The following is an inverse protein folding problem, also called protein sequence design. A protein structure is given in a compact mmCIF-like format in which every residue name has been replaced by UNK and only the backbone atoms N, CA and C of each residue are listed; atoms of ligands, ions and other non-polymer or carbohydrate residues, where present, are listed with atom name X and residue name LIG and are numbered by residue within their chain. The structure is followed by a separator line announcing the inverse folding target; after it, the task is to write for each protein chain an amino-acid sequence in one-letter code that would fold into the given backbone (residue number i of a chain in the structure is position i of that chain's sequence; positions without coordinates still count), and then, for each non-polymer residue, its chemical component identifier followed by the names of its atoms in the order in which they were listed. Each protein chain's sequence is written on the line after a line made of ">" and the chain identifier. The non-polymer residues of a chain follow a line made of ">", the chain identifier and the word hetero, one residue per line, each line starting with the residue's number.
data_IF_098177637661
#
_entry.id   IF_098177637661
#
_cell.length_a   1.000
_cell.length_b   1.000
_cell.length_c   1.000
_cell.angle_alpha   90.00
_cell.angle_beta   90.00
_cell.angle_gamma   90.00
#
_symmetry.space_group_name_H-M   'P 1'
#
loop_
_entity.id
_entity.type
_entity.pdbx_description
1 polymer ?
#
# COMPACT_ATOMS: atom_id res chain seq x y z
N UNK A 1 36.10 -32.92 19.21
CA UNK A 1 35.73 -31.48 18.96
C UNK A 1 34.30 -31.44 17.95
N UNK A 2 32.73 -31.72 18.46
CA UNK A 2 31.84 -31.38 17.60
C UNK A 2 31.75 -29.94 16.82
N UNK A 3 32.01 -29.24 15.55
CA UNK A 3 31.33 -28.60 14.66
C UNK A 3 29.91 -28.24 15.44
N UNK A 4 29.20 -27.73 15.96
CA UNK A 4 28.07 -27.81 15.90
C UNK A 4 27.85 -26.23 15.43
N UNK A 5 27.19 -27.26 14.27
CA UNK A 5 26.33 -26.53 13.03
C UNK A 5 25.25 -25.41 13.78
N UNK A 6 25.16 -24.37 13.67
CA UNK A 6 24.16 -23.71 14.22
C UNK A 6 22.86 -24.10 12.93
N UNK A 7 21.94 -24.54 12.87
CA UNK A 7 21.01 -24.36 12.33
C UNK A 7 19.37 -23.37 12.44
N UNK A 8 19.57 -22.02 12.13
CA UNK A 8 18.40 -21.80 12.38
C UNK A 8 17.86 -20.62 11.50
N UNK A 9 16.32 -20.24 11.69
CA UNK A 9 15.93 -19.57 10.67
C UNK A 9 15.79 -18.08 11.15
N UNK A 10 16.09 -17.27 10.11
CA UNK A 10 16.92 -15.85 10.47
C UNK A 10 15.71 -14.98 9.81
N UNK A 11 15.14 -13.99 10.35
CA UNK A 11 14.16 -13.24 9.80
C UNK A 11 14.78 -11.64 9.38
N UNK A 12 14.39 -11.17 8.04
CA UNK A 12 15.10 -10.32 7.68
C UNK A 12 15.83 -9.36 8.39
N UNK A 13 16.26 -9.00 7.48
CA UNK A 13 17.08 -7.27 8.52
C UNK A 13 18.21 -8.35 9.90
N UNK A 14 17.85 -9.91 9.77
CA UNK A 14 18.48 -10.35 11.08
C UNK A 14 17.88 -9.58 12.31
N UNK A 15 16.84 -9.63 11.82
CA UNK A 15 15.98 -8.96 13.30
C UNK A 15 14.81 -9.99 14.17
N UNK A 16 14.82 -9.35 15.57
CA UNK A 16 14.73 -10.87 16.68
C UNK A 16 13.04 -11.57 16.12
N UNK A 17 12.89 -12.62 15.86
CA UNK A 17 11.98 -13.32 15.92
C UNK A 17 11.37 -14.18 17.53
N UNK A 18 9.93 -13.72 17.56
CA UNK A 18 9.35 -14.08 18.91
C UNK A 18 9.18 -15.37 19.00
N UNK A 19 9.08 -16.45 18.78
CA UNK A 19 9.24 -17.85 18.36
C UNK A 19 9.46 -18.45 17.22
N UNK A 20 9.54 -19.58 17.11
CA UNK A 20 9.51 -20.81 16.14
C UNK A 20 8.50 -21.15 15.69
N UNK A 21 7.20 -20.91 15.79
CA UNK A 21 5.74 -21.41 15.39
C UNK A 21 5.78 -20.08 14.18
N UNK A 22 5.33 -21.03 13.08
CA UNK A 22 5.08 -20.50 11.97
C UNK A 22 3.73 -19.41 11.97
N UNK A 23 3.78 -18.55 11.51
CA UNK A 23 2.90 -17.63 11.30
C UNK A 23 2.16 -17.78 9.60
N UNK A 24 0.71 -17.81 9.27
CA UNK A 24 0.59 -17.43 8.05
C UNK A 24 0.02 -16.35 7.47
N UNK A 25 0.50 -15.49 6.66
CA UNK A 25 0.68 -13.87 6.37
C UNK A 25 -0.77 -13.47 5.71
N UNK A 26 -1.72 -14.74 5.54
CA UNK A 26 -3.10 -13.84 5.17
C UNK A 26 -4.06 -14.40 6.42
N UNK A 27 -3.82 -14.87 7.49
CA UNK A 27 -4.82 -14.93 8.88
C UNK A 27 -4.29 -13.39 9.63
N UNK A 28 -4.83 -13.30 10.38
CA UNK A 28 -5.40 -12.00 11.14
C UNK A 28 -4.54 -12.12 12.94
N UNK A 29 -3.77 -11.19 12.87
CA UNK A 29 -3.27 -11.28 14.83
C UNK A 29 -2.85 -12.03 14.81
N UNK A 30 -1.87 -12.92 14.45
CA UNK A 30 -0.73 -13.98 14.66
C UNK A 30 0.02 -14.04 15.62
N UNK A 31 0.95 -12.33 15.47
CA UNK A 31 1.58 -11.70 15.94
C UNK A 31 1.01 -10.97 16.26
N UNK A 32 2.24 -10.76 17.67
CA UNK A 32 1.96 -9.36 18.67
C UNK A 32 1.99 -8.18 18.22
N UNK A 33 2.01 -7.08 18.75
CA UNK A 33 2.19 -5.80 18.99
C UNK A 33 3.67 -5.62 19.07
N UNK A 34 4.21 -4.62 17.23
CA UNK A 34 5.75 -4.57 16.92
C UNK A 34 6.00 -5.64 15.83
N UNK A 35 5.81 -6.77 16.69
CA UNK A 35 6.19 -8.03 15.47
C UNK A 35 4.90 -8.35 14.18
N UNK A 36 5.35 -8.68 12.51
CA UNK A 36 4.95 -8.92 11.66
C UNK A 36 5.24 -10.26 10.95
N UNK A 37 4.43 -11.09 10.67
CA UNK A 37 4.41 -12.60 9.82
C UNK A 37 4.93 -11.85 8.49
N UNK A 38 6.67 -12.39 8.68
CA UNK A 38 8.08 -12.27 7.45
C UNK A 38 8.32 -13.16 7.48
N UNK A 39 8.59 -13.42 6.23
CA UNK A 39 9.31 -14.28 5.14
C UNK A 39 10.71 -15.16 5.85
N UNK A 40 11.16 -15.35 6.83
CA UNK A 40 12.10 -15.85 7.22
C UNK A 40 12.47 -17.15 6.71
N UNK A 41 14.34 -17.25 6.63
CA UNK A 41 14.82 -17.85 5.81
C UNK A 41 15.58 -18.70 5.96
N UNK A 42 15.88 -20.30 6.50
CA UNK A 42 16.36 -21.33 6.70
C UNK A 42 18.35 -20.93 6.40
N UNK A 43 19.04 -20.87 7.61
CA UNK A 43 20.54 -20.58 7.67
C UNK A 43 20.73 -21.94 8.44
N UNK A 44 22.00 -22.62 6.97
CA UNK A 44 22.61 -23.35 7.56
C UNK A 44 23.67 -23.79 7.35
N UNK A 45 24.95 -23.51 8.83
CA UNK A 45 26.17 -23.28 8.79
C UNK A 45 26.33 -21.81 8.17
N UNK A 46 25.76 -21.12 8.82
CA UNK A 46 25.69 -19.70 7.91
C UNK A 46 25.29 -19.40 6.57
N UNK A 47 25.07 -20.46 5.52
CA UNK A 47 24.52 -20.14 4.54
C UNK A 47 23.05 -20.20 4.05
N UNK A 48 22.52 -19.24 3.80
CA UNK A 48 21.13 -18.95 3.65
C UNK A 48 20.48 -19.94 2.51
N UNK A 49 19.75 -20.39 2.57
CA UNK A 49 19.07 -21.46 2.14
C UNK A 49 17.82 -21.12 1.28
N UNK A 50 17.50 -21.53 0.16
CA UNK A 50 15.82 -21.48 -0.16
C UNK A 50 14.57 -21.97 0.10
N UNK A 51 15.06 -22.54 1.72
CA UNK A 51 14.13 -22.96 2.56
C UNK A 51 13.06 -21.63 3.19
N UNK A 52 12.22 -21.70 3.44
CA UNK A 52 11.31 -20.31 3.48
C UNK A 52 10.16 -21.01 4.69
N UNK A 53 10.06 -19.91 6.20
CA UNK A 53 8.72 -20.46 6.72
C UNK A 53 8.62 -18.40 7.16
N UNK A 54 6.96 -18.59 7.53
CA UNK A 54 6.76 -17.03 7.69
C UNK A 54 6.79 -17.39 9.25
N UNK A 55 7.64 -16.64 9.83
CA UNK A 55 7.76 -16.25 11.30
C UNK A 55 7.54 -14.26 11.84
N UNK A 56 7.27 -14.42 13.56
CA UNK A 56 6.88 -13.56 14.06
C UNK A 56 8.05 -12.74 13.83
N UNK A 57 8.01 -11.72 13.48
CA UNK A 57 9.82 -10.81 13.39
C UNK A 57 9.52 -9.83 13.87
N UNK A 58 10.43 -9.09 14.07
CA UNK A 58 10.29 -7.68 14.19
C UNK A 58 10.18 -6.68 13.94
N UNK A 59 9.24 -5.68 13.70
CA UNK A 59 8.73 -4.96 12.45
C UNK A 59 8.55 -3.24 12.87
N UNK A 60 8.58 -2.76 14.10
CA UNK A 60 8.59 -1.41 14.45
C UNK A 60 9.88 -0.91 13.55
N UNK A 61 11.06 -0.89 12.55
CA UNK A 61 11.06 -0.02 12.48
C UNK A 61 11.37 -0.59 10.56
N UNK A 62 10.63 -1.20 10.58
CA UNK A 62 10.62 -1.38 8.91
C UNK A 62 9.87 -0.32 8.22
N UNK A 63 11.05 -0.06 6.38
CA UNK A 63 10.87 0.48 6.12
C UNK A 63 9.61 0.31 5.19
N UNK A 64 8.95 1.52 4.45
CA UNK A 64 7.94 1.14 3.48
C UNK A 64 8.38 0.36 2.28
N UNK A 65 9.41 0.29 1.78
CA UNK A 65 9.93 -0.56 1.30
C UNK A 65 9.90 -2.04 1.14
N UNK A 66 10.26 -2.10 2.56
CA UNK A 66 10.43 -3.82 3.31
C UNK A 66 8.76 -4.04 3.59
N UNK A 67 8.49 -3.47 3.88
CA UNK A 67 6.74 -3.91 3.61
C UNK A 67 6.08 -4.50 2.40
N UNK A 68 6.42 -2.97 1.03
CA UNK A 68 6.00 -3.66 -0.16
C UNK A 68 6.54 -4.74 -0.56
N UNK A 69 7.76 -5.39 0.36
CA UNK A 69 8.63 -6.54 -0.24
C UNK A 69 7.75 -7.85 0.27
N UNK A 70 7.68 -7.76 1.62
CA UNK A 70 7.08 -8.45 2.48
C UNK A 70 5.14 -9.03 1.85
N UNK A 71 4.59 -7.89 1.50
CA UNK A 71 3.46 -7.99 1.06
C UNK A 71 3.18 -8.67 -0.37
N UNK A 72 4.41 -9.08 -1.19
CA UNK A 72 4.90 -9.21 -2.47
C UNK A 72 4.35 -8.57 -3.65
N UNK A 73 4.09 -7.02 -3.37
CA UNK A 73 3.37 -5.74 -4.04
C UNK A 73 4.84 -5.62 -5.01
N UNK A 74 6.36 -5.62 -4.51
CA UNK A 74 7.80 -5.52 -5.31
C UNK A 74 8.09 -7.05 -5.50
N UNK A 75 8.65 -7.10 -6.44
CA UNK A 75 9.03 -5.97 -7.53
C UNK A 75 8.25 -6.17 -9.06
N UNK A 76 7.16 -7.23 -8.46
CA UNK A 76 6.11 -7.89 -9.86
C UNK A 76 4.99 -6.23 -9.81
N UNK A 77 4.68 -5.81 -8.98
CA UNK A 77 3.71 -4.78 -9.29
C UNK A 77 4.17 -3.50 -9.47
N UNK A 78 5.15 -3.28 -8.27
CA UNK A 78 5.70 -2.46 -7.92
C UNK A 78 7.39 -2.19 -8.54
N UNK A 79 8.15 -1.72 -9.51
CA UNK A 79 9.41 -2.33 -9.86
C UNK A 79 10.15 -0.99 -8.97
N UNK A 80 9.52 -0.02 -8.64
CA UNK A 80 10.36 0.96 -7.84
C UNK A 80 9.54 0.80 -6.27
N UNK A 81 9.94 1.13 -5.29
CA UNK A 81 9.84 1.33 -4.06
C UNK A 81 9.68 2.57 -3.32
N UNK A 82 8.49 3.03 -2.48
CA UNK A 82 8.69 4.60 -2.18
C UNK A 82 9.53 4.44 -1.78
N UNK A 83 9.54 6.13 -1.31
CA UNK A 83 11.29 6.30 -0.21
C UNK A 83 10.79 6.77 1.24
N UNK A 84 9.52 6.71 1.15
CA UNK A 84 9.02 7.50 2.09
C UNK A 84 7.66 6.90 2.69
N UNK A 85 7.36 6.73 4.31
CA UNK A 85 5.93 6.44 4.76
C UNK A 85 5.44 7.94 4.84
N UNK A 86 3.78 7.51 4.14
CA UNK A 86 2.75 8.16 5.07
C UNK A 86 2.67 8.02 6.65
N UNK A 87 2.02 9.03 7.58
CA UNK A 87 1.99 9.19 8.84
C UNK A 87 0.39 8.24 8.95
N UNK A 88 -0.20 9.07 8.36
CA UNK A 88 -1.80 8.71 7.81
C UNK A 88 -2.50 8.93 7.00
N UNK A 89 -3.42 8.66 6.12
CA UNK A 89 -4.67 8.68 5.07
C UNK A 89 -5.72 8.66 5.92
N UNK A 90 -6.79 10.14 5.17
CA UNK A 90 -8.02 10.35 5.23
C UNK A 90 -8.74 9.80 4.41
N UNK A 91 -10.02 8.84 4.35
CA UNK A 91 -10.13 8.52 2.98
C UNK A 91 -11.82 8.82 3.27
N UNK A 92 -12.73 8.97 2.45
CA UNK A 92 -13.84 9.05 1.87
C UNK A 92 -14.75 8.16 2.92
N UNK A 93 -15.54 8.58 3.78
CA UNK A 93 -16.94 8.07 4.36
C UNK A 93 -17.92 8.56 3.18
N UNK A 94 -19.12 7.91 2.76
CA UNK A 94 -20.36 8.28 2.12
C UNK A 94 -21.12 8.65 2.72
N UNK A 95 -20.93 8.68 4.41
CA UNK A 95 -21.85 9.09 5.08
C UNK A 95 -21.25 10.43 5.73
N UNK A 96 -22.37 11.54 5.11
CA UNK A 96 -21.90 12.99 5.43
C UNK A 96 -22.24 13.13 7.06
N UNK A 97 -22.73 11.93 8.12
CA UNK A 97 -22.48 12.11 9.32
C UNK A 97 -21.36 11.99 10.58
N UNK A 98 -20.41 11.01 9.90
CA UNK A 98 -19.70 10.44 10.52
C UNK A 98 -18.56 11.15 9.89
N UNK A 99 -16.93 11.69 10.33
CA UNK A 99 -15.86 11.72 9.98
C UNK A 99 -15.08 11.12 9.42
N UNK A 100 -14.27 11.14 8.98
CA UNK A 100 -13.45 10.42 7.68
C UNK A 100 -12.87 9.52 8.66
N UNK A 101 -12.08 8.50 8.78
CA UNK A 101 -11.58 8.26 9.82
C UNK A 101 -9.63 8.19 9.18
N UNK A 102 -9.34 8.83 10.06
CA UNK A 102 -7.37 8.57 10.44
C UNK A 102 -6.72 6.88 10.72
N UNK A 103 -6.73 6.65 8.90
CA UNK A 103 -5.92 5.64 8.79
C UNK A 103 -3.88 5.67 8.42
N UNK A 104 -3.55 4.78 9.75
CA UNK A 104 -2.43 4.28 9.69
C UNK A 104 -1.80 3.12 8.96
N UNK A 105 -0.26 3.19 8.85
CA UNK A 105 0.50 2.11 8.17
C UNK A 105 -0.05 0.31 9.07
N UNK A 106 -0.89 -0.13 8.42
CA UNK A 106 -1.18 -1.49 8.72
C UNK A 106 -2.47 -1.71 9.38
N UNK A 107 -2.88 -0.28 9.80
CA UNK A 107 -4.51 -0.76 10.71
C UNK A 107 -5.09 -1.58 9.75
N UNK A 108 -6.32 -1.94 10.49
CA UNK A 108 -7.52 -2.83 9.74
C UNK A 108 -8.73 -2.36 10.73
N UNK A 109 -9.57 -1.68 9.43
CA UNK A 109 -11.20 -0.93 9.11
C UNK A 109 -11.57 -2.36 9.04
N UNK A 110 -13.10 -1.66 10.11
CA UNK A 110 -14.25 -3.19 9.91
C UNK A 110 -15.37 -2.27 9.82
N UNK A 111 -15.78 -2.93 8.22
CA UNK A 111 -17.07 -2.33 7.35
C UNK A 111 -18.29 -1.95 7.96
N UNK A 112 -18.35 -2.88 9.22
CA UNK A 112 -20.01 -3.20 9.76
C UNK A 112 -19.78 -1.86 10.53
N UNK A 113 -18.92 -1.22 10.66
CA UNK A 113 -18.31 0.15 11.46
C UNK A 113 -18.91 1.12 10.33
N UNK A 114 -18.58 1.27 9.00
CA UNK A 114 -18.58 2.05 8.14
C UNK A 114 -19.05 1.12 6.07
N UNK A 115 -20.46 0.87 6.33
CA UNK A 115 -21.06 0.13 5.15
C UNK A 115 -21.20 0.45 4.22
N UNK A 116 -20.46 1.71 4.07
CA UNK A 116 -20.22 2.49 2.20
C UNK A 116 -18.99 2.43 2.09
N UNK A 117 -17.95 1.54 2.91
CA UNK A 117 -16.59 2.20 2.16
C UNK A 117 -16.07 1.61 1.60
N UNK A 118 -16.82 0.27 0.59
CA UNK A 118 -16.06 0.02 -0.56
C UNK A 118 -15.19 0.68 -1.88
N UNK A 119 -15.45 1.68 -1.24
CA UNK A 119 -15.21 3.01 -3.17
C UNK A 119 -14.74 4.15 -2.27
N UNK A 120 -13.61 4.16 -1.32
CA UNK A 120 -13.18 5.19 -0.69
C UNK A 120 -11.94 5.98 -1.25
N UNK A 121 -12.53 7.28 -1.49
CA UNK A 121 -11.43 8.00 -2.22
C UNK A 121 -10.84 9.09 -1.38
N UNK A 122 -9.47 8.90 -1.46
CA UNK A 122 -8.54 9.83 -0.54
C UNK A 122 -9.01 11.14 -0.62
N UNK A 123 -9.18 11.69 0.83
CA UNK A 123 -9.43 13.25 1.58
C UNK A 123 -8.51 13.96 1.67
N UNK A 124 -7.69 13.55 2.08
CA UNK A 124 -6.07 13.69 3.14
C UNK A 124 -5.47 13.07 3.14
N UNK A 125 -4.13 12.97 3.32
CA UNK A 125 -2.78 12.25 3.34
C UNK A 125 -1.31 13.13 4.43
N UNK A 126 -1.09 12.77 5.35
CA UNK A 126 0.19 13.05 5.60
C UNK A 126 1.68 12.39 5.86
N UNK A 127 3.02 13.47 5.37
CA UNK A 127 4.06 12.74 5.33
C UNK A 127 4.50 12.38 7.09
N UNK A 128 5.19 11.23 6.90
CA UNK A 128 5.71 10.75 8.30
C UNK A 128 7.01 12.04 8.30
N UNK A 129 8.14 12.04 7.70
CA UNK A 129 9.39 12.28 7.48
C UNK A 129 9.56 13.34 7.13
N UNK A 130 8.92 13.58 5.96
CA UNK A 130 9.88 14.26 4.84
C UNK A 130 8.60 15.25 3.80
N UNK A 131 8.47 16.13 4.09
CA UNK A 131 7.74 17.26 3.02
C UNK A 131 7.81 16.64 1.16
N UNK A 132 7.36 16.68 0.65
CA UNK A 132 7.51 17.48 -0.92
C UNK A 132 8.16 18.34 -1.07
N UNK A 133 8.87 18.37 -2.21
CA UNK A 133 9.18 20.42 -2.48
C UNK A 133 8.20 21.27 -2.85
N UNK A 134 8.23 22.20 -3.10
CA UNK A 134 7.35 23.36 -3.40
C UNK A 134 7.23 23.02 -4.72
N UNK A 135 5.95 23.58 -5.92
CA UNK A 135 6.12 23.20 -6.60
C UNK A 135 6.01 21.90 -7.34
N UNK A 136 5.46 21.67 -9.03
CA UNK A 136 4.98 20.31 -9.14
C UNK A 136 3.58 20.07 -8.87
N UNK A 137 3.51 18.95 -8.83
CA UNK A 137 2.08 18.01 -9.05
C UNK A 137 2.37 16.75 -8.06
N UNK A 138 1.23 16.74 -6.88
CA UNK A 138 0.78 15.12 -6.37
C UNK A 138 -0.34 14.54 -6.87
N UNK A 139 0.09 12.88 -7.26
CA UNK A 139 -0.89 12.25 -7.62
C UNK A 139 -0.80 10.95 -6.62
N UNK A 140 -2.14 10.98 -6.01
CA UNK A 140 -2.18 9.87 -4.97
C UNK A 140 -3.32 9.36 -5.55
N UNK A 141 -2.80 7.71 -5.74
CA UNK A 141 -3.33 6.52 -6.25
C UNK A 141 -3.85 5.80 -5.16
N UNK A 142 -4.81 4.87 -4.99
CA UNK A 142 -5.34 4.26 -4.10
C UNK A 142 -5.82 2.52 -4.96
N UNK A 143 -5.43 1.68 -4.55
CA UNK A 143 -5.19 0.47 -5.02
C UNK A 143 -6.13 -0.74 -4.28
N UNK A 144 -6.92 -1.43 -4.42
CA UNK A 144 -7.79 -2.80 -4.08
C UNK A 144 -7.57 -3.61 -4.62
N UNK A 145 -7.14 -4.81 -3.34
CA UNK A 145 -6.69 -6.19 -3.69
C UNK A 145 -5.97 -6.72 -5.06
N UNK A 146 -4.66 -5.70 -5.22
CA UNK A 146 -3.69 -5.79 -6.57
C UNK A 146 -3.32 -6.81 -7.38
N UNK A 147 -2.51 -7.97 -5.58
CA UNK A 147 -2.31 -9.27 -5.95
C UNK A 147 -2.57 -10.57 -6.68
N UNK A 148 -4.14 -10.56 -6.54
CA UNK A 148 -5.03 -11.20 -7.05
C UNK A 148 -5.41 -10.28 -8.82
N UNK A 149 -6.14 -9.90 -8.23
CA UNK A 149 -6.48 -8.88 -9.58
C UNK A 149 -7.64 -7.48 -8.61
N UNK A 150 -6.84 -6.26 -9.47
CA UNK A 150 -7.31 -5.30 -8.79
C UNK A 150 -8.77 -5.07 -9.03
N UNK A 151 -9.63 -4.99 -7.79
CA UNK A 151 -11.12 -4.84 -7.59
C UNK A 151 -11.56 -3.36 -8.32
N UNK A 152 -10.58 -2.19 -7.52
CA UNK A 152 -10.77 -0.93 -7.77
C UNK A 152 -9.14 -0.34 -7.92
N UNK A 153 -9.51 0.91 -8.27
CA UNK A 153 -8.07 1.95 -8.87
C UNK A 153 -9.11 3.52 -8.28
N UNK A 154 -8.62 4.47 -7.27
CA UNK A 154 -8.76 5.62 -7.35
C UNK A 154 -7.56 6.61 -7.51
N UNK A 155 -7.74 7.65 -8.65
CA UNK A 155 -6.57 8.56 -8.38
C UNK A 155 -6.76 9.31 -8.90
N UNK A 156 -6.48 10.71 -7.56
CA UNK A 156 -6.48 11.89 -7.58
C UNK A 156 -4.85 12.62 -7.81
N UNK A 157 -5.32 13.38 -8.92
CA UNK A 157 -3.72 13.61 -9.71
C UNK A 157 -4.00 15.51 -9.63
N UNK A 158 -2.89 15.75 -10.38
CA UNK A 158 -2.65 16.94 -10.72
C UNK A 158 -2.77 17.86 -9.43
N UNK A 159 -2.49 17.33 -7.82
CA UNK A 159 -2.96 17.89 -6.73
C UNK A 159 -1.35 18.97 -6.67
N UNK A 160 -1.66 20.34 -6.68
CA UNK A 160 -0.57 21.03 -6.36
C UNK A 160 0.48 20.91 -5.29
N UNK A 161 1.39 20.54 -5.50
CA UNK A 161 2.66 20.50 -4.43
C UNK A 161 2.91 21.67 -3.51
N UNK A 162 2.11 21.94 -1.93
CA UNK A 162 2.44 23.45 -1.31
C UNK A 162 3.35 23.51 -0.75
N UNK A 163 4.53 22.19 -0.71
CA UNK A 163 5.40 22.28 0.55
C UNK A 163 5.00 22.14 1.64
N UNK A 164 3.74 21.42 1.63
CA UNK A 164 2.96 21.38 3.28
C UNK A 164 3.27 19.78 3.59
N UNK A 165 3.27 19.60 4.52
CA UNK A 165 3.40 18.06 5.53
C UNK A 165 1.83 17.01 5.00
N UNK A 166 1.22 18.08 5.62
CA UNK A 166 0.03 17.14 5.00
C UNK A 166 -0.69 17.91 3.99
N UNK A 167 -1.81 17.46 2.97
CA UNK A 167 -2.48 17.50 1.81
C UNK A 167 -4.09 17.13 2.14
N UNK A 168 -5.00 18.73 1.74
CA UNK A 168 -6.62 17.96 2.28
C UNK A 168 -6.61 18.28 0.50
N UNK A 169 -7.63 17.57 0.05
CA UNK A 169 -7.55 16.75 -0.93
C UNK A 169 -8.88 17.89 -1.10
N UNK A 170 -10.34 17.73 -0.49
CA UNK A 170 -11.03 18.54 -0.41
C UNK A 170 -10.93 19.79 -0.96
N UNK A 171 -10.33 20.64 -0.14
CA UNK A 171 -10.47 21.98 0.13
C UNK A 171 -9.18 22.61 -1.05
N UNK A 172 -8.92 21.56 -2.03
CA UNK A 172 -8.44 22.28 -3.37
C UNK A 172 -9.42 22.52 -4.34
N UNK A 173 -9.19 24.18 -4.88
CA UNK A 173 -9.88 24.66 -5.37
C UNK A 173 -9.45 24.91 -7.06
N UNK A 174 -7.96 24.15 -7.18
CA UNK A 174 -7.30 23.95 -8.28
C UNK A 174 -8.36 23.41 -9.50
N UNK A 175 -8.45 24.17 -10.94
CA UNK A 175 -9.27 23.97 -12.05
C UNK A 175 -8.27 22.49 -12.60
N UNK A 176 -6.06 22.40 -12.05
CA UNK A 176 -6.23 21.27 -12.72
C UNK A 176 -6.28 20.43 -12.22
N UNK A 177 -6.72 19.88 -10.86
CA UNK A 177 -6.82 19.05 -9.55
C UNK A 177 -7.72 17.58 -10.88
N UNK A 178 -7.56 16.96 -10.71
CA UNK A 178 -9.04 15.63 -11.67
C UNK A 178 -8.31 14.50 -10.60
N UNK A 179 -9.99 14.09 -11.09
CA UNK A 179 -10.29 12.22 -9.94
C UNK A 179 -10.98 11.50 -10.77
N UNK A 180 -10.35 10.25 -10.86
CA UNK A 180 -10.58 9.38 -11.67
C UNK A 180 -11.19 7.87 -10.57
N UNK A 181 -12.27 7.28 -10.58
CA UNK A 181 -12.24 6.16 -9.97
C UNK A 181 -12.57 4.86 -11.15
N UNK A 182 -11.73 3.70 -11.18
CA UNK A 182 -12.71 2.82 -11.69
C UNK A 182 -12.53 1.70 -10.64
N UNK A 183 -14.07 1.10 -10.77
CA UNK A 183 -14.34 -0.43 -10.18
C UNK A 183 -14.42 -1.48 -10.85
N UNK A 184 -14.14 -2.94 -10.89
CA UNK A 184 -13.69 -3.63 -12.17
C UNK A 184 -15.47 -4.21 -11.89
N UNK A 185 -15.47 -4.58 -12.59
CA UNK A 185 -17.19 -5.82 -12.88
C UNK A 185 -17.18 -6.80 -12.37
N UNK A 186 -15.94 -7.73 -11.89
CA UNK A 186 -15.56 -8.85 -10.60
C UNK A 186 -15.81 -7.96 -9.35
N UNK A 187 -16.94 -9.09 -8.89
CA UNK A 187 -17.84 -8.90 -7.93
C UNK A 187 -16.86 -8.87 -6.40
N UNK A 188 -17.07 -7.40 -6.08
CA UNK A 188 -16.78 -7.41 -4.63
C UNK A 188 -16.98 -8.44 -3.92
N UNK A 189 -15.62 -9.04 -3.36
CA UNK A 189 -14.74 -10.49 -3.44
C UNK A 189 -16.35 -11.53 -2.72
N UNK A 190 -16.98 -12.39 -2.75
CA UNK A 190 -17.52 -13.66 -3.00
C UNK A 190 -16.92 -13.64 -1.13
N UNK A 191 -17.65 -13.87 -0.03
CA UNK A 191 -17.71 -13.90 1.45
C UNK A 191 -16.64 -14.94 1.72
N UNK A 192 -15.78 -15.65 0.78
CA UNK A 192 -14.79 -16.62 1.16
C UNK A 192 -13.54 -15.40 1.64
N UNK A 193 -13.14 -14.16 1.28
CA UNK A 193 -11.95 -13.22 1.00
C UNK A 193 -12.21 -12.32 2.65
N UNK A 194 -11.93 -12.77 3.85
CA UNK A 194 -12.02 -12.12 4.82
C UNK A 194 -11.90 -10.95 4.68
N UNK A 195 -10.41 -9.96 4.26
CA UNK A 195 -9.89 -9.02 4.62
C UNK A 195 -9.63 -9.06 3.22
N UNK A 196 -9.89 -7.19 2.70
CA UNK A 196 -9.40 -7.34 1.65
C UNK A 196 -8.25 -5.81 1.60
N UNK A 197 -7.20 -5.60 0.68
CA UNK A 197 -5.75 -4.70 0.89
C UNK A 197 -5.85 -3.50 0.07
N UNK A 198 -5.74 -2.58 0.91
CA UNK A 198 -5.90 -1.33 -0.15
C UNK A 198 -4.02 -0.60 0.24
N UNK A 199 -3.89 -0.47 -0.87
CA UNK A 199 -2.50 0.50 -1.03
C UNK A 199 -2.73 1.76 -1.93
N UNK A 200 -2.10 2.52 -0.63
CA UNK A 200 -1.68 3.80 -1.32
C UNK A 200 -0.68 4.61 -1.87
N UNK A 201 0.13 5.20 -3.18
CA UNK A 201 0.97 5.85 -3.91
C UNK A 201 0.72 6.90 -3.30
N UNK A 202 2.18 7.55 -3.23
CA UNK A 202 2.03 8.85 -3.74
C UNK A 202 3.05 9.42 -4.27
N UNK A 203 2.73 10.08 -5.55
CA UNK A 203 3.95 10.43 -6.58
C UNK A 203 3.76 11.73 -7.05
N UNK A 204 5.52 12.04 -7.58
CA UNK A 204 5.40 13.69 -7.64
C UNK A 204 5.43 13.92 -9.24
N UNK A 205 5.14 15.04 -9.56
CA UNK A 205 5.71 15.53 -10.87
C UNK A 205 5.97 16.95 -11.26
N UNK A 206 6.85 17.05 -12.27
CA UNK A 206 7.01 18.74 -12.02
C UNK A 206 6.12 19.41 -13.27
N UNK A 207 5.33 18.60 -13.99
CA UNK A 207 4.23 19.31 -14.81
C UNK A 207 3.27 18.49 -14.26
N UNK A 208 1.85 18.85 -15.01
CA UNK A 208 0.53 18.10 -14.61
C UNK A 208 0.60 16.61 -15.79
N UNK A 209 -0.08 15.95 -14.94
CA UNK A 209 -0.03 14.36 -15.41
C UNK A 209 -1.19 14.70 -16.51
N UNK A 210 -2.12 15.61 -16.42
CA UNK A 210 -3.42 15.88 -17.43
C UNK A 210 -2.97 16.24 -19.00
N UNK A 211 -1.54 17.17 -18.43
CA UNK A 211 -0.98 17.59 -19.94
C UNK A 211 -0.26 16.81 -20.67
N UNK A 212 0.20 15.96 -20.00
CA UNK A 212 0.76 14.74 -21.10
C UNK A 212 0.47 13.64 -21.39
N UNK A 213 -0.81 13.15 -20.53
CA UNK A 213 -1.13 11.49 -20.96
C UNK A 213 -2.87 11.32 -20.69
N UNK A 214 -3.45 10.45 -21.33
CA UNK A 214 -4.95 10.51 -20.51
C UNK A 214 -5.06 9.16 -19.82
N UNK A 215 -4.99 9.62 -18.54
CA UNK A 215 -5.31 8.83 -17.32
C UNK A 215 -6.25 7.78 -17.70
N UNK A 216 -7.41 8.54 -17.70
CA UNK A 216 -8.64 7.22 -17.50
C UNK A 216 -8.66 6.68 -19.21
N UNK A 217 -7.92 6.54 -20.18
CA UNK A 217 -7.86 5.84 -21.26
C UNK A 217 -6.69 4.85 -20.95
N UNK A 218 -5.13 4.72 -19.90
CA UNK A 218 -5.03 4.08 -19.81
C UNK A 218 -5.12 3.14 -18.46
N UNK A 219 -5.97 3.96 -17.57
CA UNK A 219 -6.49 3.05 -16.38
C UNK A 219 -7.48 2.27 -16.95
N UNK A 220 -8.70 2.32 -18.21
CA UNK A 220 -9.48 1.22 -18.47
C UNK A 220 -8.45 0.35 -19.39
N UNK A 221 -7.81 0.50 -20.23
CA UNK A 221 -6.93 -0.20 -20.93
C UNK A 221 -6.17 -1.09 -20.17
N UNK A 222 -5.46 -0.69 -19.20
CA UNK A 222 -4.52 -1.67 -18.48
C UNK A 222 -5.26 -1.66 -16.67
N UNK A 223 -5.48 -1.84 -16.30
CA UNK A 223 -6.17 -2.17 -14.89
C UNK A 223 -6.17 -3.23 -14.61
N UNK A 224 -6.53 -4.58 -15.90
CA UNK A 224 -6.51 -5.97 -15.13
C UNK A 224 -4.78 -6.46 -15.58
N UNK A 225 -4.16 -5.71 -15.94
CA UNK A 225 -2.77 -5.71 -16.07
C UNK A 225 -2.12 -4.58 -14.99
N UNK A 226 -2.34 -4.65 -13.74
CA UNK A 226 -1.85 -3.63 -13.23
C UNK A 226 -0.49 -3.71 -12.72
N UNK A 227 0.46 -4.20 -12.90
CA UNK A 227 1.72 -4.65 -13.47
C UNK A 227 2.31 -3.64 -13.96
N UNK A 228 1.54 -4.26 -15.64
CA UNK A 228 1.49 -3.03 -16.48
C UNK A 228 1.49 -1.79 -16.74
N UNK A 229 0.43 -1.42 -15.81
CA UNK A 229 -0.38 -0.51 -15.76
C UNK A 229 1.00 0.86 -15.15
N UNK A 230 1.21 0.54 -14.03
CA UNK A 230 2.48 0.90 -13.21
C UNK A 230 3.93 0.67 -13.54
N UNK A 231 4.03 0.06 -14.30
CA UNK A 231 5.47 -0.17 -15.37
C UNK A 231 5.50 0.54 -16.91
N UNK A 232 4.73 0.20 -17.70
CA UNK A 232 5.16 0.81 -18.62
C UNK A 232 3.59 1.44 -19.35
N UNK A 233 2.78 1.63 -18.93
CA UNK A 233 1.69 2.26 -19.46
C UNK A 233 2.13 3.88 -19.30
N UNK A 234 1.40 4.89 -20.70
CA UNK A 234 1.83 5.93 -20.39
C UNK A 234 1.73 7.05 -19.13
N UNK A 235 1.21 6.47 -18.21
CA UNK A 235 0.74 7.01 -17.03
C UNK A 235 1.53 6.22 -15.85
N UNK A 236 2.20 5.18 -15.88
CA UNK A 236 3.24 4.84 -15.13
C UNK A 236 4.12 5.55 -15.24
N UNK A 237 4.52 5.28 -16.86
CA UNK A 237 6.18 5.84 -17.24
C UNK A 237 6.08 7.62 -17.12
N UNK A 238 4.81 8.17 -17.06
CA UNK A 238 4.88 9.80 -16.48
C UNK A 238 5.22 9.77 -14.96
N UNK A 239 4.69 9.23 -14.49
CA UNK A 239 4.36 9.23 -12.53
C UNK A 239 5.54 9.04 -12.22
N UNK A 240 6.34 7.79 -12.91
CA UNK A 240 8.00 8.12 -12.23
C UNK A 240 8.26 7.54 -10.86
N UNK A 241 8.87 7.54 -10.39
CA UNK A 241 9.25 7.04 -8.81
C UNK A 241 8.32 7.30 -7.60
N UNK A 242 7.66 6.40 -7.36
CA UNK A 242 6.72 6.74 -5.88
C UNK A 242 7.85 7.09 -5.04
N UNK A 243 7.50 8.49 -3.87
CA UNK A 243 8.11 9.21 -3.17
C UNK A 243 7.51 8.92 -1.84
N UNK A 244 6.12 8.17 -1.45
CA UNK A 244 5.28 7.55 -0.36
C UNK A 244 4.20 6.55 -0.58
N UNK A 245 4.45 5.99 0.87
CA UNK A 245 3.19 4.75 0.14
C UNK A 245 3.03 4.41 1.90
N UNK A 246 1.65 3.47 1.41
CA UNK A 246 1.05 3.55 2.82
C UNK A 246 0.12 2.10 2.71
N UNK A 247 -0.09 1.32 3.78
CA UNK A 247 -1.54 0.18 3.56
C UNK A 247 -2.21 -0.38 4.46
N UNK A 248 -3.17 -0.89 3.92
CA UNK A 248 -4.24 -1.15 5.61
C UNK A 248 -5.12 -2.22 4.93
N UNK A 249 -5.75 -2.73 5.76
CA UNK A 249 -6.73 -3.61 5.11
C UNK A 249 -8.31 -2.91 5.98
N UNK A 250 -9.54 -3.60 4.62
CA UNK A 250 -10.39 -3.29 5.40
C UNK A 250 -11.47 -4.73 5.26
N UNK A 251 -12.01 -4.92 6.60
CA UNK A 251 -12.78 -6.31 6.63
C UNK A 251 -13.86 -6.65 7.13
N UNK A 252 -14.52 -7.26 6.47
CA UNK A 252 -16.11 -7.57 6.23
C UNK A 252 -16.49 -8.53 6.90
N UNK A 253 -16.39 -8.39 8.50
CA UNK A 253 -17.65 -9.11 9.25
C UNK A 253 -18.74 -9.46 9.05
N UNK A 254 -19.22 -10.28 8.17
CA UNK A 254 -21.38 -10.57 8.68
C UNK A 254 -20.82 -11.67 9.74
N UNK A 255 -21.46 -10.96 11.04
CA UNK A 255 -21.78 -11.87 11.93
C UNK A 255 -23.65 -12.24 11.56
#
# INVERSE_FOLDING_TARGET
>A
MQCVFSQEYICPDNTMYLDLKPCNPNDRNQCPKNFACRRSRFSRSGIITDEVIHLCCEANNMTIGSWFEELELSPQIFPQLPSFTLDYVNISDFDAKHPSPVIHLGDELQVLNYPNYLTANIQGFQFQSITPTLGGYLHAVLLIDITKRPTALFINYDLPSTGSVSVNVENITDSKHRFFGYISSGTVPLQDTYRQQYVVIIYKTEVPLSDQVNVTADVIGFIDQISYFISNSATGQALGKPIAGLFFYASFIFT
#
